data_IF_731583493498
#
_entry.id   IF_731583493498
#
_cell.length_a   1.000
_cell.length_b   1.000
_cell.length_c   1.000
_cell.angle_alpha   90.00
_cell.angle_beta   90.00
_cell.angle_gamma   90.00
#
_symmetry.space_group_name_H-M   'P 1'
#
loop_
_entity.id
_entity.type
_entity.pdbx_description
1 polymer ?
#
# COMPACT_ATOMS: atom_id res chain seq x y z
N UNK A 1 -16.27 -9.56 2.10
CA UNK A 1 -15.38 -9.98 1.05
C UNK A 1 -13.68 -9.43 1.67
N UNK A 2 -12.87 -10.47 1.76
CA UNK A 2 -11.71 -9.46 2.23
C UNK A 2 -10.62 -9.34 1.39
N UNK A 3 -10.02 -8.24 1.15
CA UNK A 3 -8.68 -7.80 0.00
C UNK A 3 -8.46 -8.94 -0.66
N UNK A 4 -7.53 -10.03 0.07
CA UNK A 4 -7.07 -11.16 -0.56
C UNK A 4 -8.33 -11.64 -1.28
N UNK A 5 -9.52 -12.12 -0.95
CA UNK A 5 -10.67 -12.76 -1.52
C UNK A 5 -10.88 -12.05 -3.17
N UNK A 6 -11.09 -10.79 -2.99
CA UNK A 6 -11.20 -9.48 -3.93
C UNK A 6 -9.87 -9.61 -5.17
N UNK A 7 -8.62 -9.86 -4.78
CA UNK A 7 -7.53 -9.99 -5.33
C UNK A 7 -7.44 -11.23 -5.57
N UNK A 8 -8.31 -12.27 -5.29
CA UNK A 8 -8.23 -13.85 -5.77
C UNK A 8 -9.22 -13.98 -7.35
N UNK A 9 -10.13 -13.27 -7.07
CA UNK A 9 -11.53 -13.00 -8.16
C UNK A 9 -11.01 -12.45 -8.90
N UNK A 10 -10.44 -11.42 -8.90
CA UNK A 10 -9.95 -10.48 -9.86
C UNK A 10 -8.82 -10.88 -10.76
N UNK A 11 -7.96 -11.46 -10.01
CA UNK A 11 -6.85 -12.12 -11.15
C UNK A 11 -7.79 -13.25 -11.98
N UNK A 12 -8.15 -14.37 -10.92
CA UNK A 12 -9.19 -15.17 -12.26
C UNK A 12 -9.78 -14.52 -13.33
N UNK A 13 -10.56 -13.28 -13.35
CA UNK A 13 -11.30 -13.21 -14.15
C UNK A 13 -10.09 -12.24 -15.12
N UNK A 14 -9.55 -11.94 -14.72
CA UNK A 14 -8.22 -11.20 -15.82
C UNK A 14 -7.72 -12.52 -16.45
N UNK A 15 -7.26 -13.62 -16.18
CA UNK A 15 -7.07 -14.71 -16.98
C UNK A 15 -8.24 -15.45 -17.87
N UNK A 16 -9.14 -15.28 -17.35
CA UNK A 16 -10.35 -15.65 -18.33
C UNK A 16 -10.61 -14.47 -19.39
N UNK A 17 -10.48 -13.53 -19.21
CA UNK A 17 -10.58 -12.43 -19.60
C UNK A 17 -9.62 -12.12 -20.91
N UNK A 18 -8.34 -12.61 -20.58
CA UNK A 18 -7.23 -13.14 -21.15
C UNK A 18 -7.29 -14.21 -22.54
N UNK A 19 -8.24 -14.80 -22.07
CA UNK A 19 -8.59 -15.73 -23.12
C UNK A 19 -7.89 -17.39 -22.77
N UNK A 20 -7.87 -17.73 -21.46
CA UNK A 20 -7.45 -19.05 -20.73
C UNK A 20 -8.90 -19.51 -20.35
N UNK A 21 -8.87 -21.06 -20.43
CA UNK A 21 -10.19 -21.72 -20.43
C UNK A 21 -10.17 -21.82 -18.73
N UNK A 22 -11.30 -21.51 -18.21
CA UNK A 22 -11.24 -22.52 -16.61
C UNK A 22 -10.92 -23.54 -16.38
N UNK A 23 -10.95 -25.03 -17.33
CA UNK A 23 -10.19 -26.24 -17.21
C UNK A 23 -8.97 -25.59 -16.99
N UNK A 24 -8.06 -24.72 -17.91
CA UNK A 24 -6.76 -24.61 -18.22
C UNK A 24 -6.30 -23.86 -16.99
N UNK A 25 -6.99 -23.04 -16.33
CA UNK A 25 -6.60 -22.29 -14.79
C UNK A 25 -7.03 -23.00 -14.02
N UNK A 26 -7.86 -23.62 -13.47
CA UNK A 26 -8.21 -23.94 -12.78
C UNK A 26 -7.39 -25.34 -11.78
N UNK A 27 -6.50 -25.89 -13.00
CA UNK A 27 -5.49 -26.59 -12.30
C UNK A 27 -4.35 -26.24 -11.86
N UNK A 28 -4.16 -24.81 -11.83
CA UNK A 28 -2.78 -24.37 -11.03
C UNK A 28 -3.08 -23.23 -10.76
N UNK A 29 -4.36 -22.34 -10.45
CA UNK A 29 -5.18 -21.38 -10.53
C UNK A 29 -4.29 -20.76 -9.26
N UNK A 30 -4.49 -21.79 -8.11
CA UNK A 30 -3.83 -21.32 -6.50
C UNK A 30 -2.66 -20.85 -6.58
N UNK A 31 -1.57 -21.72 -6.97
CA UNK A 31 -0.42 -22.21 -6.92
C UNK A 31 0.06 -20.55 -7.70
N UNK A 32 -0.45 -20.24 -8.68
CA UNK A 32 -0.51 -18.94 -9.65
C UNK A 32 -0.85 -17.75 -9.08
N UNK A 33 -1.90 -17.91 -8.24
CA UNK A 33 -2.34 -16.57 -7.49
C UNK A 33 -1.21 -16.63 -5.66
N UNK A 34 -1.22 -17.26 -5.61
CA UNK A 34 -0.31 -17.53 -4.47
C UNK A 34 1.24 -16.92 -4.60
N UNK A 35 1.82 -17.39 -5.83
CA UNK A 35 2.89 -16.99 -6.18
C UNK A 35 2.56 -15.49 -6.78
N UNK A 36 1.64 -14.63 -7.56
CA UNK A 36 1.64 -13.58 -7.30
C UNK A 36 1.17 -12.76 -6.34
N UNK A 37 0.86 -12.71 -5.47
CA UNK A 37 -0.13 -12.30 -4.76
C UNK A 37 1.40 -12.36 -3.39
N UNK A 38 2.11 -13.21 -3.47
CA UNK A 38 3.43 -12.97 -2.48
C UNK A 38 4.21 -12.05 -3.19
N UNK A 39 4.69 -12.11 -4.74
CA UNK A 39 5.57 -11.58 -5.32
C UNK A 39 5.15 -9.75 -5.22
N UNK A 40 4.13 -9.26 -4.83
CA UNK A 40 3.83 -8.18 -4.58
C UNK A 40 3.60 -7.63 -3.16
N UNK A 41 4.09 -8.42 -2.56
CA UNK A 41 4.39 -8.57 -0.81
C UNK A 41 6.32 -8.02 -1.23
N UNK A 42 7.35 -8.53 -1.88
CA UNK A 42 8.50 -8.36 -1.89
C UNK A 42 9.41 -7.09 -2.10
N UNK A 43 10.41 -6.62 -2.59
CA UNK A 43 11.52 -5.94 -3.00
C UNK A 43 10.92 -6.11 -4.62
N UNK A 44 11.29 -7.10 -5.18
CA UNK A 44 11.64 -7.50 -6.55
C UNK A 44 10.04 -6.94 -7.36
N UNK A 45 9.17 -6.77 -6.95
CA UNK A 45 8.15 -6.25 -7.53
C UNK A 45 8.02 -4.30 -7.74
N UNK A 46 8.78 -3.76 -7.11
CA UNK A 46 9.02 -2.74 -6.60
C UNK A 46 10.66 -1.71 -7.16
N UNK A 47 10.65 -0.87 -7.51
CA UNK A 47 11.47 -0.18 -7.70
C UNK A 47 11.56 1.55 -6.76
N UNK A 48 12.51 1.28 -5.45
CA UNK A 48 12.66 2.78 -5.37
C UNK A 48 13.34 4.05 -5.99
N UNK A 49 12.13 5.14 -6.21
CA UNK A 49 12.73 6.06 -6.93
C UNK A 49 14.14 6.51 -6.57
N UNK A 50 15.24 6.86 -7.18
CA UNK A 50 16.47 7.25 -6.54
C UNK A 50 16.58 8.38 -5.69
N UNK A 51 15.77 9.51 -5.70
CA UNK A 51 15.08 10.76 -4.50
C UNK A 51 14.69 10.41 -3.46
N UNK A 52 14.15 8.85 -3.28
CA UNK A 52 13.21 9.05 -2.40
C UNK A 52 13.82 8.56 -1.07
N UNK A 53 15.03 8.24 -1.41
CA UNK A 53 15.90 7.67 0.52
C UNK A 53 16.59 9.23 0.67
N UNK A 54 17.31 9.98 -0.21
CA UNK A 54 17.82 11.48 0.30
C UNK A 54 16.38 12.60 0.93
N UNK A 55 15.86 11.82 0.10
CA UNK A 55 14.39 13.34 0.55
C UNK A 55 13.89 12.55 2.41
N UNK A 56 13.49 10.96 2.27
CA UNK A 56 13.40 10.81 3.17
C UNK A 56 14.48 11.32 4.94
N UNK A 57 15.52 10.65 4.61
CA UNK A 57 16.83 11.18 5.28
C UNK A 57 16.68 12.41 5.76
N UNK A 58 16.56 13.50 4.69
CA UNK A 58 16.57 15.36 5.27
C UNK A 58 15.50 15.44 5.90
N UNK A 59 14.10 14.77 5.48
CA UNK A 59 12.84 14.94 6.12
C UNK A 59 13.35 14.33 7.97
N UNK A 60 13.59 13.31 7.92
CA UNK A 60 13.93 13.04 9.25
C UNK A 60 15.25 13.31 10.41
N UNK A 61 15.98 14.27 9.30
CA UNK A 61 16.98 14.97 10.36
C UNK A 61 16.34 16.22 10.88
N UNK A 62 15.75 16.35 9.95
CA UNK A 62 14.44 17.98 10.25
C UNK A 62 13.99 17.98 11.32
N UNK A 63 13.93 16.93 11.96
CA UNK A 63 12.81 16.00 12.80
C UNK A 63 11.07 15.60 12.91
N UNK A 64 11.19 16.11 11.32
CA UNK A 64 9.35 15.56 10.93
C UNK A 64 9.12 13.85 11.53
N UNK A 65 8.45 13.89 11.86
CA UNK A 65 7.39 12.72 12.31
C UNK A 65 6.95 12.22 10.62
N UNK A 66 7.15 11.28 9.93
CA UNK A 66 6.34 10.78 8.68
C UNK A 66 5.56 9.56 9.11
N UNK A 67 4.84 9.70 8.25
CA UNK A 67 3.70 8.60 8.42
C UNK A 67 3.23 8.20 6.38
N UNK A 68 2.58 6.87 6.72
CA UNK A 68 2.42 6.59 4.69
C UNK A 68 0.76 6.55 5.29
N UNK A 69 0.07 6.98 4.08
CA UNK A 69 -1.25 6.70 4.28
C UNK A 69 -1.94 6.46 2.40
N UNK A 70 -2.26 5.07 2.35
CA UNK A 70 -2.19 4.14 1.26
C UNK A 70 -3.79 3.93 0.59
N UNK A 71 -4.25 4.35 -0.32
CA UNK A 71 -5.65 3.54 -0.79
C UNK A 71 -5.14 2.07 -1.07
N UNK A 72 -4.53 0.97 -0.52
CA UNK A 72 -4.36 -0.54 -0.66
C UNK A 72 -4.72 -1.47 0.47
N UNK A 73 -4.36 -2.74 0.17
CA UNK A 73 -4.36 -3.41 1.53
C UNK A 73 -3.46 -3.33 2.01
N UNK A 74 -3.32 -4.57 2.95
CA UNK A 74 -2.37 -4.83 4.13
C UNK A 74 -0.90 -5.11 3.76
N UNK A 75 -0.98 -5.98 2.63
CA UNK A 75 0.65 -5.71 1.24
C UNK A 75 1.38 -4.49 1.86
N UNK A 76 1.18 -3.26 1.91
CA UNK A 76 1.77 -2.23 1.52
C UNK A 76 2.60 -2.22 2.84
N UNK A 77 2.41 -2.62 4.26
CA UNK A 77 3.26 -2.76 5.56
C UNK A 77 4.28 -3.84 5.27
N UNK A 78 4.10 -4.92 4.37
CA UNK A 78 4.79 -5.60 4.05
C UNK A 78 6.24 -5.22 2.93
N UNK A 79 5.51 -4.20 1.97
CA UNK A 79 6.00 -3.89 1.06
C UNK A 79 6.98 -2.60 1.71
N UNK A 80 6.62 -2.05 2.39
CA UNK A 80 7.82 -1.06 3.04
C UNK A 80 8.76 -1.72 3.71
N UNK A 81 8.76 -2.73 4.72
CA UNK A 81 8.91 -3.34 5.57
C UNK A 81 10.53 -3.69 4.34
N UNK A 82 10.19 -4.63 3.29
CA UNK A 82 11.17 -5.42 2.57
C UNK A 82 11.72 -4.64 1.31
N UNK A 83 10.89 -3.50 1.48
CA UNK A 83 12.09 -2.49 0.45
C UNK A 83 13.20 -1.70 1.98
N UNK A 84 13.00 -1.91 2.84
CA UNK A 84 13.54 -0.81 3.92
C UNK A 84 13.44 -0.05 3.94
N UNK A 85 12.26 0.60 3.96
CA UNK A 85 11.91 1.74 4.42
C UNK A 85 11.00 2.15 5.39
N UNK A 86 10.74 0.96 6.38
CA UNK A 86 9.85 1.18 7.49
C UNK A 86 11.28 1.95 8.45
N UNK A 87 11.93 2.04 8.57
CA UNK A 87 12.63 2.78 9.35
C UNK A 87 12.75 4.21 9.26
N UNK A 88 11.69 4.54 8.41
CA UNK A 88 11.39 6.49 8.22
C UNK A 88 9.80 6.88 8.69
N UNK A 89 9.13 5.64 8.48
CA UNK A 89 7.96 6.17 8.92
C UNK A 89 7.28 5.82 10.74
N UNK A 90 7.01 6.51 11.32
CA UNK A 90 6.48 6.49 12.20
C UNK A 90 4.60 5.47 12.39
N UNK A 91 4.51 5.46 11.16
CA UNK A 91 3.01 4.75 10.65
C UNK A 91 2.77 4.58 9.51
N UNK A 92 1.81 3.06 9.31
CA UNK A 92 1.67 2.74 8.00
C UNK A 92 -0.12 2.67 8.27
N UNK A 93 -0.84 3.43 7.27
CA UNK A 93 -1.64 3.40 7.35
C UNK A 93 -2.56 2.68 5.97
N UNK A 94 -3.36 1.47 5.94
CA UNK A 94 -3.78 1.05 4.46
C UNK A 94 -5.54 1.39 4.77
N UNK A 95 -5.91 1.66 3.53
CA UNK A 95 -7.50 1.84 3.69
C UNK A 95 -7.90 0.56 4.13
N UNK A 96 -7.75 -0.65 3.66
CA UNK A 96 -8.20 -2.12 4.07
C UNK A 96 -8.32 -2.34 5.75
N UNK A 97 -7.29 -1.57 6.59
CA UNK A 97 -7.23 -1.93 7.44
C UNK A 97 -8.19 -0.77 8.32
N UNK A 98 -8.27 0.52 7.67
CA UNK A 98 -9.04 1.23 8.70
C UNK A 98 -10.58 1.60 7.83
N UNK A 99 -10.98 0.68 6.70
CA UNK A 99 -12.28 0.83 6.22
C UNK A 99 -12.75 2.18 5.86
N UNK A 100 -11.54 3.19 5.36
CA UNK A 100 -11.44 4.70 4.54
C UNK A 100 -10.69 4.55 4.02
N UNK A 101 -10.81 5.21 3.17
CA UNK A 101 -9.66 5.92 1.83
C UNK A 101 -9.85 7.14 1.59
N UNK A 102 -8.47 7.77 0.76
CA UNK A 102 -8.72 8.87 0.33
C UNK A 102 -9.78 8.98 -0.90
N UNK A 103 -10.44 9.89 -1.31
CA UNK A 103 -10.05 11.26 -0.65
C UNK A 103 -10.71 11.77 0.76
N UNK A 104 -11.23 10.40 1.27
CA UNK A 104 -12.40 11.13 2.68
C UNK A 104 -11.24 10.99 3.99
N UNK A 105 -12.08 12.36 4.38
CA UNK A 105 -11.37 13.35 5.48
C UNK A 105 -11.03 12.01 6.65
N UNK A 106 -11.35 11.27 7.01
CA UNK A 106 -11.50 10.53 7.86
C UNK A 106 -10.25 9.79 8.06
N UNK A 107 -9.51 9.25 6.75
CA UNK A 107 -8.39 8.46 6.99
C UNK A 107 -6.98 9.24 7.26
N UNK A 108 -7.44 11.07 6.69
CA UNK A 108 -6.58 11.59 7.37
C UNK A 108 -6.71 11.97 8.89
N UNK A 109 -7.80 12.33 9.68
CA UNK A 109 -8.08 12.42 10.91
C UNK A 109 -7.63 11.47 11.18
N UNK A 110 -7.88 10.01 11.20
CA UNK A 110 -6.98 8.78 11.92
C UNK A 110 -5.66 8.88 11.57
N UNK A 111 -4.92 9.36 10.97
CA UNK A 111 -3.40 9.72 10.80
C UNK A 111 -3.11 10.79 11.58
N UNK A 112 -3.67 12.11 11.58
CA UNK A 112 -3.28 13.26 12.66
C UNK A 112 -3.64 12.60 14.19
N UNK A 113 -4.56 11.62 14.44
CA UNK A 113 -4.42 10.75 15.78
C UNK A 113 -3.51 9.87 15.81
N UNK A 114 -3.42 8.84 15.32
CA UNK A 114 -2.00 7.92 15.42
C UNK A 114 -0.82 9.05 15.41
N UNK A 115 -0.36 10.19 14.90
CA UNK A 115 0.44 11.01 15.10
C UNK A 115 0.42 11.69 16.05
N UNK A 116 -0.25 11.99 17.31
CA UNK A 116 -0.47 12.66 18.48
C UNK A 116 -1.00 13.43 18.62
N UNK A 117 -2.53 13.01 17.62
CA UNK A 117 -3.23 14.46 17.85
C UNK A 117 -2.56 15.61 16.78
N UNK A 118 -2.13 15.61 16.04
CA UNK A 118 -1.64 16.68 15.51
C UNK A 118 -2.69 17.05 14.89
N UNK A 119 -2.74 18.71 14.63
CA UNK A 119 -3.34 19.94 14.13
C UNK A 119 -3.09 19.79 12.86
N UNK A 120 -4.08 19.90 11.95
CA UNK A 120 -3.95 19.78 10.34
C UNK A 120 -3.46 20.84 9.89
N UNK A 121 -2.94 21.98 10.10
CA UNK A 121 -2.73 23.22 9.97
C UNK A 121 -0.87 22.71 9.75
N UNK A 122 -0.41 21.76 10.71
CA UNK A 122 0.84 21.07 11.17
C UNK A 122 1.69 20.47 10.16
N UNK A 123 0.28 19.35 9.53
CA UNK A 123 0.56 18.46 8.11
C UNK A 123 0.69 18.74 6.58
N UNK A 124 1.46 17.78 5.91
CA UNK A 124 1.45 18.34 4.57
C UNK A 124 1.37 16.78 4.07
N UNK A 125 0.17 16.34 3.02
CA UNK A 125 0.25 14.89 3.47
C UNK A 125 1.25 15.36 1.58
N UNK A 126 1.94 14.45 0.97
CA UNK A 126 2.49 14.06 -0.56
C UNK A 126 1.54 12.72 -1.26
N UNK A 127 1.11 12.94 -2.45
CA UNK A 127 0.81 11.80 -3.26
C UNK A 127 0.81 12.87 -4.64
N UNK A 128 0.63 11.48 -5.78
CA UNK A 128 0.89 11.99 -7.42
C UNK A 128 -0.94 12.17 -7.90
N UNK A 129 -2.00 12.14 -7.37
CA UNK A 129 -3.48 12.34 -7.12
C UNK A 129 -3.96 13.14 -6.71
N UNK A 130 -4.54 14.40 -7.33
CA UNK A 130 -5.04 15.82 -6.77
C UNK A 130 -6.15 15.19 -6.79
N UNK A 131 -7.12 14.30 -6.94
CA UNK A 131 -8.68 13.93 -6.68
C UNK A 131 -8.63 12.98 -5.34
N UNK A 132 -7.23 12.81 -4.82
CA UNK A 132 -7.15 11.65 -3.64
C UNK A 132 -6.07 12.61 -2.32
#
# INVERSE_FOLDING_TARGET
MTPQGWWKELVYSTFISAGITEKDLDRNFDQLYNALYTRFTTAEAYAVFPDVLSTLNELKQHGFQMGVISNSDERVVKVIENLNLNKYFDFVIASSLVECEKPSKRIYEKALEIAGNVKAEHALHVGDDVDK
#
